data_IF_310659520084
#
_entry.id   IF_310659520084
#
_cell.length_a   1.000
_cell.length_b   1.000
_cell.length_c   1.000
_cell.angle_alpha   90.00
_cell.angle_beta   90.00
_cell.angle_gamma   90.00
#
_symmetry.space_group_name_H-M   'P 1'
#
loop_
_entity.id
_entity.type
_entity.pdbx_description
1 polymer ?
#
# COMPACT_ATOMS: atom_id res chain seq x y z
N UNK A 1 10.98 -23.08 11.80
CA UNK A 1 10.92 -21.71 10.72
C UNK A 1 9.56 -21.75 10.56
N UNK A 2 9.47 -20.66 11.11
CA UNK A 2 7.73 -20.40 11.06
C UNK A 2 7.38 -20.11 9.58
N UNK A 3 8.02 -20.04 8.25
CA UNK A 3 7.83 -19.74 6.90
C UNK A 3 8.00 -20.94 6.22
N UNK A 4 7.06 -20.93 5.04
CA UNK A 4 7.19 -21.85 4.07
C UNK A 4 7.46 -21.24 2.37
N UNK A 5 8.36 -21.65 1.84
CA UNK A 5 8.41 -21.32 0.43
C UNK A 5 7.22 -21.47 -0.60
N UNK A 6 7.08 -21.24 -1.82
CA UNK A 6 5.85 -20.82 -2.59
C UNK A 6 5.23 -22.67 -3.26
N UNK A 7 6.73 -23.36 -3.20
CA UNK A 7 5.96 -24.62 -3.71
C UNK A 7 5.56 -25.58 -2.67
N UNK A 8 5.79 -25.41 -1.44
CA UNK A 8 4.78 -26.10 -0.66
C UNK A 8 3.55 -25.74 -0.75
N UNK A 9 2.89 -24.73 -1.09
CA UNK A 9 1.88 -24.14 -0.84
C UNK A 9 1.08 -23.72 -2.31
N UNK A 10 1.52 -24.29 -3.28
CA UNK A 10 0.83 -24.13 -5.06
C UNK A 10 0.12 -25.04 -5.12
N UNK A 11 -0.13 -26.19 -4.56
CA UNK A 11 -1.28 -26.61 -5.01
C UNK A 11 -2.66 -26.32 -3.98
N UNK A 12 -2.11 -25.98 -2.83
CA UNK A 12 -3.45 -25.22 -1.93
C UNK A 12 -4.33 -24.04 -2.88
N UNK A 13 -5.60 -23.79 -1.93
CA UNK A 13 -6.13 -22.72 -2.05
C UNK A 13 -6.32 -22.06 -0.47
N UNK A 14 -6.46 -20.81 -0.76
CA UNK A 14 -6.82 -20.06 0.65
C UNK A 14 -7.32 -18.97 0.39
N UNK A 15 -8.44 -18.46 1.61
CA UNK A 15 -9.84 -17.83 1.79
C UNK A 15 -8.77 -16.30 1.25
N UNK A 16 -7.72 -15.86 1.91
CA UNK A 16 -6.92 -14.80 1.91
C UNK A 16 -5.33 -14.92 1.56
N UNK A 17 -4.63 -13.76 0.79
CA UNK A 17 -3.76 -13.51 0.78
C UNK A 17 -3.06 -12.28 1.35
N UNK A 18 -2.50 -11.48 1.94
CA UNK A 18 -1.72 -10.63 1.82
C UNK A 18 -0.38 -10.10 1.88
N UNK A 19 -0.16 -9.29 0.83
CA UNK A 19 1.48 -9.11 0.15
C UNK A 19 1.51 -7.87 0.66
N UNK A 20 2.48 -7.88 1.64
CA UNK A 20 2.82 -6.91 2.34
C UNK A 20 3.51 -5.88 1.73
N UNK A 21 4.30 -4.55 1.90
CA UNK A 21 5.10 -3.64 1.35
C UNK A 21 6.23 -4.24 1.14
N UNK A 22 7.40 -3.13 0.34
CA UNK A 22 8.97 -3.82 0.36
C UNK A 22 9.51 -2.26 0.32
N UNK A 23 10.95 -2.59 0.66
CA UNK A 23 11.29 -1.26 0.74
C UNK A 23 12.15 -0.99 -0.89
N UNK A 24 11.22 -1.09 -1.90
CA UNK A 24 11.92 -1.48 -2.86
C UNK A 24 11.44 -0.44 -4.29
N UNK A 25 10.94 1.33 -3.00
CA UNK A 25 10.08 2.22 -3.59
C UNK A 25 11.24 3.38 -4.78
N UNK A 26 12.29 2.93 -4.70
CA UNK A 26 13.20 3.50 -5.91
C UNK A 26 14.04 2.61 -6.59
N UNK A 27 13.43 1.30 -6.89
CA UNK A 27 14.03 0.53 -7.45
C UNK A 27 12.88 0.31 -8.95
N UNK A 28 13.60 -0.25 -9.93
CA UNK A 28 12.83 -0.52 -11.26
C UNK A 28 12.48 -1.88 -11.01
N UNK A 29 11.08 -2.16 -11.70
CA UNK A 29 10.81 -3.74 -11.68
C UNK A 29 11.46 -4.44 -11.98
N UNK A 30 12.55 -4.28 -13.13
CA UNK A 30 13.51 -5.39 -13.88
C UNK A 30 14.52 -5.38 -12.91
N UNK A 31 14.71 -4.63 -12.00
CA UNK A 31 15.84 -4.57 -11.09
C UNK A 31 15.67 -5.33 -9.77
N UNK A 32 14.29 -5.91 -9.48
CA UNK A 32 13.94 -6.24 -8.30
C UNK A 32 14.30 -8.15 -8.41
N UNK A 33 15.61 -8.48 -7.73
CA UNK A 33 15.52 -9.56 -8.20
C UNK A 33 14.73 -10.80 -7.87
N UNK A 34 13.72 -10.83 -7.31
CA UNK A 34 12.49 -11.59 -6.92
C UNK A 34 11.02 -11.11 -8.04
N UNK A 35 11.42 -10.01 -8.66
CA UNK A 35 10.02 -10.27 -9.74
C UNK A 35 10.00 -11.05 -10.12
N UNK A 36 10.40 -12.80 -10.67
CA UNK A 36 9.02 -13.31 -11.26
C UNK A 36 8.87 -14.09 -10.46
N UNK A 37 8.94 -14.47 -9.22
CA UNK A 37 8.80 -15.05 -7.91
C UNK A 37 7.00 -14.26 -7.69
N UNK A 38 7.22 -12.81 -7.39
CA UNK A 38 6.08 -11.82 -7.59
C UNK A 38 5.58 -12.43 -8.80
N UNK A 39 5.47 -12.26 -9.86
CA UNK A 39 4.54 -12.61 -10.88
C UNK A 39 4.37 -14.15 -10.88
N UNK A 40 4.97 -15.12 -10.46
CA UNK A 40 4.08 -16.33 -9.82
C UNK A 40 2.59 -16.20 -9.36
N UNK A 41 3.58 -16.01 -7.37
CA UNK A 41 2.40 -15.32 -6.76
C UNK A 41 1.05 -15.08 -6.78
N UNK A 42 1.11 -14.09 -7.86
CA UNK A 42 0.30 -12.82 -8.36
C UNK A 42 -0.72 -13.86 -9.53
N UNK A 43 -0.31 -14.18 -10.21
CA UNK A 43 -0.73 -15.26 -11.36
C UNK A 43 -1.30 -16.79 -10.37
N UNK A 44 -0.48 -16.77 -9.60
CA UNK A 44 -1.24 -18.27 -8.57
C UNK A 44 -2.55 -17.82 -8.09
N UNK A 45 -2.42 -16.96 -7.42
CA UNK A 45 -3.43 -16.05 -6.68
C UNK A 45 -5.15 -16.26 -7.33
N UNK A 46 -4.67 -15.65 -8.80
CA UNK A 46 -6.32 -15.58 -9.13
C UNK A 46 -6.90 -16.81 -9.25
N UNK A 47 -6.38 -18.12 -9.12
CA UNK A 47 -7.26 -18.90 -8.99
C UNK A 47 -7.06 -19.61 -7.72
N UNK A 48 -6.19 -19.60 -7.03
CA UNK A 48 -5.97 -20.53 -5.46
C UNK A 48 -6.36 -19.10 -4.63
N UNK A 49 -6.78 -18.09 -4.75
CA UNK A 49 -6.76 -17.11 -3.64
C UNK A 49 -8.72 -16.67 -3.82
N UNK A 50 -9.14 -16.72 -2.93
CA UNK A 50 -10.60 -16.07 -2.74
C UNK A 50 -10.59 -14.56 -2.89
N UNK A 51 -9.64 -13.66 -1.79
CA UNK A 51 -9.03 -11.98 -1.67
C UNK A 51 -7.86 -12.21 -1.63
N UNK A 52 -7.22 -11.61 -2.50
CA UNK A 52 -5.87 -10.73 -2.18
C UNK A 52 -5.62 -9.40 -1.78
N UNK A 53 -5.28 -8.99 -0.67
CA UNK A 53 -4.80 -7.52 -0.33
C UNK A 53 -3.48 -7.20 -0.56
N UNK A 54 -3.45 -6.06 -0.95
CA UNK A 54 -1.91 -5.56 -1.77
C UNK A 54 -1.51 -4.54 -1.00
N UNK A 55 -0.54 -4.19 -0.31
CA UNK A 55 -0.20 -3.31 0.97
C UNK A 55 0.79 -1.99 0.27
N UNK A 56 1.13 -0.88 0.17
CA UNK A 56 2.01 0.32 -0.33
C UNK A 56 2.55 -0.29 -1.95
N UNK A 57 4.17 -0.99 -1.50
CA UNK A 57 4.55 -1.52 -2.25
C UNK A 57 3.92 -2.28 -3.39
N UNK A 58 3.45 -3.33 -2.58
CA UNK A 58 2.79 -4.16 -3.50
C UNK A 58 2.07 -3.77 -4.10
N UNK A 59 1.15 -3.35 -3.72
CA UNK A 59 0.21 -1.98 -4.82
C UNK A 59 0.25 -1.53 -6.34
N UNK A 60 1.33 -0.53 -6.23
CA UNK A 60 2.57 -0.79 -7.65
C UNK A 60 3.18 -2.28 -8.29
N UNK A 61 3.77 -3.05 -7.77
CA UNK A 61 3.50 -4.33 -8.43
C UNK A 61 2.59 -5.05 -8.76
N UNK A 62 1.23 -5.11 -8.05
CA UNK A 62 0.03 -5.65 -8.28
C UNK A 62 -0.30 -5.08 -9.58
N UNK A 63 -0.63 -3.42 -9.78
CA UNK A 63 -0.89 -2.65 -10.79
C UNK A 63 -0.26 -2.78 -12.38
N UNK A 64 0.99 -3.02 -12.02
CA UNK A 64 1.94 -3.03 -12.95
C UNK A 64 1.50 -4.30 -13.86
N UNK A 65 1.69 -5.91 -12.89
CA UNK A 65 1.53 -7.35 -13.43
C UNK A 65 -0.44 -7.35 -13.99
N UNK A 66 -0.92 -6.63 -12.93
CA UNK A 66 -2.22 -7.01 -13.46
C UNK A 66 -3.21 -5.94 -14.47
N UNK A 67 -2.58 -4.79 -14.52
CA UNK A 67 -3.26 -3.64 -15.71
C UNK A 67 -2.62 -2.95 -16.29
N UNK A 68 -0.61 -3.26 -16.41
CA UNK A 68 0.62 -3.17 -17.33
C UNK A 68 0.70 -1.26 -16.67
N UNK A 69 0.55 -1.10 -15.76
CA UNK A 69 0.61 0.38 -15.41
C UNK A 69 2.10 0.42 -14.63
N UNK A 70 2.67 1.69 -15.85
CA UNK A 70 4.01 1.57 -15.31
C UNK A 70 4.38 2.39 -13.77
N UNK A 71 5.66 2.05 -13.09
CA UNK A 71 5.88 2.81 -11.72
C UNK A 71 5.95 4.16 -11.99
N UNK A 72 5.06 4.78 -10.90
CA UNK A 72 5.28 6.07 -11.12
C UNK A 72 5.81 6.76 -9.18
N UNK A 73 6.40 7.23 -9.34
CA UNK A 73 7.55 7.85 -8.65
C UNK A 73 7.04 9.38 -7.84
N UNK A 74 6.98 9.56 -6.73
CA UNK A 74 6.44 10.90 -5.98
C UNK A 74 8.34 11.63 -5.66
N UNK A 75 7.89 13.01 -6.20
CA UNK A 75 9.50 13.96 -6.30
C UNK A 75 10.01 13.41 -4.54
N UNK A 76 8.93 13.87 -3.84
CA UNK A 76 9.23 13.53 -2.44
C UNK A 76 8.16 12.83 -1.59
N UNK A 77 9.06 12.31 -0.68
CA UNK A 77 8.67 10.74 0.31
C UNK A 77 7.14 11.17 0.90
N UNK A 78 6.07 10.91 0.60
CA UNK A 78 4.89 10.84 1.26
C UNK A 78 5.25 10.18 3.04
N UNK A 79 5.22 10.94 3.76
CA UNK A 79 5.29 10.59 5.17
C UNK A 79 4.23 11.08 6.33
N UNK A 80 3.51 10.12 7.36
CA UNK A 80 2.77 10.82 7.67
C UNK A 80 1.77 10.32 8.02
N UNK A 81 0.86 10.67 8.91
CA UNK A 81 -0.67 10.60 9.20
C UNK A 81 -1.71 11.61 8.23
N UNK A 82 -2.48 11.38 7.50
CA UNK A 82 -2.94 12.27 6.16
C UNK A 82 -4.97 11.72 6.26
N UNK A 83 -5.53 12.66 6.66
CA UNK A 83 -6.94 12.56 6.10
C UNK A 83 -7.00 11.71 4.96
N UNK A 84 -8.89 11.25 4.79
CA UNK A 84 -8.91 10.46 3.97
C UNK A 84 -10.84 10.67 4.03
N UNK A 85 -11.55 10.55 2.65
CA UNK A 85 -12.47 10.21 2.59
C UNK A 85 -13.24 9.47 2.37
N UNK A 86 -14.24 8.56 2.33
CA UNK A 86 -15.05 7.81 1.66
C UNK A 86 -15.89 8.17 0.42
N UNK A 87 -15.82 7.51 -0.33
CA UNK A 87 -16.53 7.11 -1.60
C UNK A 87 -17.46 7.00 -2.08
N UNK A 88 -17.90 5.33 -0.76
CA UNK A 88 -19.32 4.96 -0.95
C UNK A 88 -20.02 4.80 0.27
N UNK A 89 -21.09 5.59 0.61
CA UNK A 89 -21.40 5.54 2.34
C UNK A 89 -21.57 3.54 2.48
N UNK A 90 -22.25 2.79 1.48
CA UNK A 90 -22.70 1.64 1.98
C UNK A 90 -21.88 0.27 1.33
N UNK A 91 -20.76 0.52 0.85
CA UNK A 91 -19.34 -0.39 0.18
C UNK A 91 -19.51 -1.64 1.51
N UNK A 92 -18.72 -2.39 1.41
CA UNK A 92 -18.42 -3.49 2.03
C UNK A 92 -17.47 -3.54 3.20
N UNK A 93 -16.18 -2.61 1.99
CA UNK A 93 -14.75 -2.84 2.68
C UNK A 93 -14.60 -1.38 3.70
N UNK A 94 -15.31 -0.52 3.57
CA UNK A 94 -15.06 0.62 4.52
C UNK A 94 -16.59 0.69 5.36
N UNK A 95 -17.16 -0.26 5.74
CA UNK A 95 -18.45 -0.16 6.23
C UNK A 95 -18.00 -0.07 7.99
N UNK A 96 -19.27 1.20 8.19
CA UNK A 96 -18.59 1.17 9.28
C UNK A 96 -17.68 2.36 10.04
N UNK A 97 -16.77 2.94 9.05
CA UNK A 97 -15.85 4.24 9.03
C UNK A 97 -16.79 5.48 9.00
N UNK A 98 -16.02 6.24 9.70
CA UNK A 98 -16.78 8.03 9.58
C UNK A 98 -16.19 8.42 8.54
N UNK A 99 -17.34 9.41 7.25
CA UNK A 99 -17.09 10.02 6.55
C UNK A 99 -15.68 10.53 6.05
N UNK A 100 -15.13 10.89 7.10
CA UNK A 100 -13.60 10.95 7.03
C UNK A 100 -12.89 10.68 8.20
N UNK A 101 -11.60 10.12 7.83
CA UNK A 101 -10.53 9.53 8.97
C UNK A 101 -9.03 9.44 8.53
N UNK A 102 -7.86 9.18 9.59
CA UNK A 102 -7.04 9.13 9.65
C UNK A 102 -6.45 7.72 8.76
N UNK A 103 -5.44 8.31 8.56
CA UNK A 103 -4.20 6.30 8.36
C UNK A 103 -3.01 6.97 7.55
N UNK A 104 -1.78 6.26 8.02
CA UNK A 104 -0.70 6.98 7.93
C UNK A 104 0.11 6.07 6.58
N UNK A 105 1.11 6.82 5.80
CA UNK A 105 1.46 7.17 4.77
C UNK A 105 3.33 7.00 4.72
N UNK A 106 3.86 6.43 4.33
CA UNK A 106 5.20 6.02 4.54
C UNK A 106 5.60 5.41 2.59
N UNK A 107 5.79 6.46 1.70
CA UNK A 107 5.72 6.03 0.45
C UNK A 107 6.53 7.19 -0.61
N UNK A 108 6.96 7.01 -1.44
CA UNK A 108 7.76 7.63 -2.82
C UNK A 108 6.90 6.70 -4.10
N UNK A 109 6.16 5.56 -3.83
CA UNK A 109 5.09 5.04 -4.96
C UNK A 109 3.62 6.32 -4.74
N UNK A 110 3.78 6.65 -6.14
CA UNK A 110 2.78 7.43 -6.90
C UNK A 110 1.34 6.82 -6.80
N UNK A 111 -0.03 7.14 -6.42
CA UNK A 111 -1.30 6.65 -6.36
C UNK A 111 -2.30 7.62 -6.80
N UNK A 112 -2.05 8.63 -7.36
CA UNK A 112 -3.45 9.67 -8.00
C UNK A 112 -4.38 8.63 -8.29
N UNK A 113 -5.33 9.30 -8.16
CA UNK A 113 -6.71 8.28 -7.99
C UNK A 113 -7.28 8.67 -9.47
N UNK A 114 -6.89 9.36 -10.10
CA UNK A 114 -7.23 9.52 -12.18
C UNK A 114 -6.18 8.34 -12.32
N UNK A 115 -5.53 7.88 -12.09
CA UNK A 115 -4.27 7.00 -12.43
C UNK A 115 -5.22 5.75 -12.19
N UNK A 116 -6.26 5.38 -11.22
CA UNK A 116 -6.85 4.25 -10.99
C UNK A 116 -8.37 3.86 -12.02
N UNK A 117 -9.04 5.36 -12.11
CA UNK A 117 -9.79 5.68 -12.95
C UNK A 117 -9.61 5.39 -14.21
N UNK A 118 -8.51 5.80 -14.67
CA UNK A 118 -8.31 6.17 -16.07
C UNK A 118 -8.01 4.50 -16.83
N UNK A 119 -7.17 3.71 -16.15
CA UNK A 119 -6.42 3.13 -16.58
C UNK A 119 -7.14 1.27 -15.33
N UNK A 120 -7.96 1.52 -14.99
CA UNK A 120 -8.71 0.18 -14.51
C UNK A 120 -9.78 -0.06 -13.92
N UNK A 121 -9.89 -1.00 -14.28
CA UNK A 121 -11.50 -1.36 -13.71
C UNK A 121 -11.81 -1.54 -12.31
N UNK A 122 -11.19 -0.95 -11.30
CA UNK A 122 -11.60 -1.11 -9.55
C UNK A 122 -12.25 -0.32 -9.32
N UNK A 123 -13.05 -0.08 -8.28
CA UNK A 123 -13.79 0.62 -7.90
C UNK A 123 -13.18 1.15 -6.18
N UNK A 124 -12.92 2.87 -6.20
CA UNK A 124 -11.92 3.56 -5.39
C UNK A 124 -13.24 3.15 -4.27
N UNK A 125 -12.94 3.70 -3.38
CA UNK A 125 -13.27 3.56 -1.93
C UNK A 125 -13.36 4.14 -0.55
N UNK A 126 -11.95 4.64 -0.99
CA UNK A 126 -11.70 6.43 -0.10
C UNK A 126 -10.21 6.77 -0.60
N UNK A 127 -9.92 7.83 -0.19
CA UNK A 127 -9.04 8.93 -1.12
C UNK A 127 -8.27 9.60 0.18
N UNK A 128 -7.19 10.44 -0.29
CA UNK A 128 -6.54 11.26 0.51
C UNK A 128 -7.70 12.97 -0.10
N UNK A 129 -7.61 13.99 1.01
CA UNK A 129 -7.67 14.81 0.41
C UNK A 129 -6.92 15.59 -1.10
N UNK A 130 -5.69 15.02 -0.88
CA UNK A 130 -5.05 15.58 -1.83
C UNK A 130 -5.12 14.94 -3.68
N UNK A 131 -6.11 14.00 -2.94
CA UNK A 131 -6.19 13.22 -4.72
C UNK A 131 -5.63 11.70 -5.12
N UNK A 132 -4.80 11.20 -3.68
CA UNK A 132 -4.35 9.93 -3.96
C UNK A 132 -5.47 8.85 -3.77
N UNK A 133 -5.38 7.73 -4.14
CA UNK A 133 -6.43 6.25 -3.87
C UNK A 133 -5.67 5.47 -2.80
N UNK A 134 -6.56 5.81 -1.76
CA UNK A 134 -6.24 4.78 -0.74
C UNK A 134 -6.45 3.49 -0.09
N UNK A 135 -7.82 3.29 -0.52
CA UNK A 135 -8.19 2.14 -0.62
C UNK A 135 -9.42 1.78 -2.10
N UNK A 136 -9.19 1.00 -2.66
CA UNK A 136 -9.52 0.56 -3.85
C UNK A 136 -9.62 -1.27 -3.81
N UNK A 137 -11.18 -1.72 -4.79
CA UNK A 137 -11.28 -3.33 -5.13
C UNK A 137 -11.95 -3.71 -6.48
N UNK A 138 -11.86 -4.91 -6.23
CA UNK A 138 -12.70 -5.15 -7.51
C UNK A 138 -13.57 -5.65 -7.31
N UNK A 139 -15.07 -5.61 -8.34
CA UNK A 139 -16.27 -5.55 -7.90
C UNK A 139 -16.56 -7.16 -7.43
N UNK A 140 -15.75 -7.79 -7.52
CA UNK A 140 -15.91 -9.83 -7.64
C UNK A 140 -15.09 -9.67 -6.02
N UNK A 141 -14.85 -8.81 -5.88
CA UNK A 141 -13.54 -9.15 -4.15
C UNK A 141 -12.57 -9.63 -4.31
N UNK A 142 -12.05 -9.82 -5.71
CA UNK A 142 -11.09 -11.12 -5.11
C UNK A 142 -9.56 -9.99 -5.21
N UNK A 143 -9.73 -8.77 -5.32
CA UNK A 143 -8.35 -8.11 -5.03
C UNK A 143 -8.42 -6.81 -4.57
N UNK A 144 -7.90 -5.90 -3.40
CA UNK A 144 -8.12 -5.45 -2.84
C UNK A 144 -6.53 -4.11 -2.71
N UNK A 145 -6.75 -3.29 -2.47
CA UNK A 145 -6.19 -2.50 -2.43
C UNK A 145 -5.47 -1.46 -1.43
N UNK A 146 -4.25 -1.14 -0.69
CA UNK A 146 -3.93 -0.19 0.45
C UNK A 146 -2.60 0.44 0.07
N UNK A 147 -3.52 1.63 0.19
CA UNK A 147 -1.79 2.70 -0.60
C UNK A 147 -1.41 3.14 0.96
N UNK A 148 -1.97 2.94 1.96
CA UNK A 148 -0.81 3.88 3.39
C UNK A 148 -0.49 2.24 4.18
N UNK A 149 -1.22 2.80 5.82
CA UNK A 149 -0.43 1.46 6.46
C UNK A 149 -1.08 1.49 7.66
N UNK A 150 -2.42 1.14 7.53
CA UNK A 150 -3.06 1.38 9.09
C UNK A 150 -2.42 0.04 9.91
N UNK A 151 -2.20 -0.76 9.21
CA UNK A 151 -1.17 -1.72 10.35
C UNK A 151 0.08 -1.13 11.20
N UNK A 152 0.73 0.23 11.11
CA UNK A 152 1.46 0.85 11.80
C UNK A 152 1.18 0.51 13.15
N UNK A 153 2.22 0.10 14.02
CA UNK A 153 2.17 0.67 15.79
C UNK A 153 2.35 2.36 15.25
N UNK A 154 2.06 2.79 16.64
CA UNK A 154 2.25 4.27 17.14
C UNK A 154 3.95 4.73 16.95
N UNK A 155 4.88 4.17 17.01
CA UNK A 155 5.93 4.38 17.10
C UNK A 155 7.16 4.13 15.53
N UNK A 156 6.26 3.50 14.53
CA UNK A 156 6.81 2.81 13.44
C UNK A 156 7.01 4.00 12.47
N UNK A 157 6.54 4.78 12.45
CA UNK A 157 6.94 6.38 11.81
C UNK A 157 8.11 7.07 12.29
N UNK A 158 7.94 7.10 13.87
CA UNK A 158 8.91 7.65 14.85
C UNK A 158 10.63 7.09 14.42
N UNK A 159 10.67 5.69 14.52
CA UNK A 159 11.57 4.90 14.37
C UNK A 159 11.87 5.13 12.84
N UNK A 160 11.24 5.30 11.47
CA UNK A 160 12.05 5.24 10.13
C UNK A 160 12.63 6.89 10.06
N UNK A 161 12.06 8.10 10.87
CA UNK A 161 12.43 9.28 10.84
C UNK A 161 13.70 9.33 11.64
N UNK A 162 13.63 8.71 12.62
CA UNK A 162 15.31 8.25 13.00
C UNK A 162 16.01 7.58 12.82
N UNK A 163 15.81 6.91 12.42
CA UNK A 163 16.86 5.87 11.24
C UNK A 163 17.21 6.63 10.46
N UNK A 164 16.91 7.57 9.72
CA UNK A 164 16.95 8.07 8.36
C UNK A 164 18.05 9.40 8.26
N UNK A 165 17.63 10.13 9.94
CA UNK A 165 18.09 11.53 10.35
C UNK A 165 19.82 10.43 10.81
N UNK A 166 19.65 8.79 11.65
CA UNK A 166 20.60 8.52 11.74
C UNK A 166 21.59 8.46 10.84
N UNK A 167 21.14 7.75 9.87
CA UNK A 167 21.51 7.58 8.50
C UNK A 167 22.24 8.94 7.83
N UNK A 168 22.22 10.20 8.46
CA UNK A 168 22.90 11.16 7.86
C UNK A 168 21.85 12.09 6.95
N UNK A 169 20.66 11.45 6.70
CA UNK A 169 19.78 11.97 5.80
C UNK A 169 19.36 13.11 6.42
N UNK A 170 18.33 14.22 5.95
CA UNK A 170 17.62 15.18 6.44
C UNK A 170 16.12 15.33 6.32
N UNK A 171 15.43 14.35 6.47
CA UNK A 171 14.09 13.50 6.57
C UNK A 171 13.58 14.96 7.06
N UNK A 172 11.96 15.42 6.56
CA UNK A 172 11.16 16.19 6.77
C UNK A 172 10.17 15.18 8.17
N UNK A 173 9.76 15.85 9.26
CA UNK A 173 9.09 15.56 10.30
C UNK A 173 8.02 14.74 10.26
N UNK A 174 7.59 13.60 10.52
CA UNK A 174 6.32 12.79 9.50
C UNK A 174 5.03 14.18 9.60
N UNK A 175 4.26 14.11 8.76
CA UNK A 175 3.07 15.14 8.82
C UNK A 175 2.11 14.47 9.97
N UNK A 176 1.85 15.44 10.74
CA UNK A 176 0.26 15.32 11.82
C UNK A 176 1.01 13.79 12.39
N UNK A 177 2.21 14.00 13.11
CA UNK A 177 2.53 12.53 13.43
C UNK A 177 2.75 13.07 15.08
N UNK A 178 4.03 14.05 15.33
CA UNK A 178 4.56 14.06 16.49
C UNK A 178 3.63 15.57 17.28
N UNK A 179 3.32 15.05 18.44
CA UNK A 179 2.85 16.40 18.94
C UNK A 179 3.82 17.44 18.99
N UNK A 180 3.07 19.03 18.33
CA UNK A 180 3.45 19.86 17.85
C UNK A 180 4.78 20.02 17.04
N UNK A 181 4.66 19.25 16.00
CA UNK A 181 5.97 18.64 14.71
C UNK A 181 7.64 18.68 15.48
N UNK A 182 7.50 18.34 16.78
CA UNK A 182 8.84 18.19 17.91
C UNK A 182 8.92 16.92 17.58
N UNK A 183 10.02 16.38 17.44
CA UNK A 183 10.45 14.71 17.29
C UNK A 183 10.74 14.32 18.94
N UNK A 184 10.98 15.01 19.77
CA UNK A 184 11.17 15.06 21.38
C UNK A 184 9.94 14.52 22.22
N UNK A 185 9.08 14.94 21.47
CA UNK A 185 7.64 14.07 22.39
C UNK A 185 7.09 13.55 21.55
N UNK A 186 7.31 12.60 22.40
CA UNK A 186 7.15 11.07 22.12
C UNK A 186 5.76 10.27 22.85
#
# INVERSE_FOLDING_TARGET
>A
NFYCNFENIQEQNFDGLIVTGAPLGLVEFNDVAYWPQIKQVLEWSKDHVTSTLFVCWAVQAALNILYGIPKQTRTDKLSGVYEHHILHPHALLTRGFDDSFLAPHSRYADFPAALIRDYTDLEILAETEEGDAYLFASKDKRIAFVTGHPEYDAQTLAQEYFRDVEAGLDPDVPYNYFPHNDPQNK
#
